data_IF_153541766591
#
_entry.id   IF_153541766591
#
_cell.length_a   1.000
_cell.length_b   1.000
_cell.length_c   1.000
_cell.angle_alpha   90.00
_cell.angle_beta   90.00
_cell.angle_gamma   90.00
#
_symmetry.space_group_name_H-M   'P 1'
#
loop_
_entity.id
_entity.type
_entity.pdbx_description
1 polymer ?
#
# COMPACT_ATOMS: atom_id res chain seq x y z
N UNK A 1 22.82 -60.41 -11.41
CA UNK A 1 21.01 -60.45 -11.44
C UNK A 1 21.22 -59.98 -10.66
N UNK A 2 19.71 -58.91 -10.06
CA UNK A 2 19.72 -58.12 -11.43
C UNK A 2 19.35 -56.84 -10.74
N UNK A 3 19.66 -55.07 -11.28
CA UNK A 3 19.01 -54.26 -10.72
C UNK A 3 17.41 -54.32 -10.60
N UNK A 4 16.80 -54.14 -9.49
CA UNK A 4 15.76 -53.45 -9.17
C UNK A 4 15.37 -52.23 -9.49
N UNK A 5 15.51 -51.47 -10.60
CA UNK A 5 15.25 -50.51 -10.39
C UNK A 5 13.62 -49.36 -9.96
N UNK A 6 13.35 -49.16 -9.08
CA UNK A 6 12.14 -48.77 -8.52
C UNK A 6 11.27 -47.33 -10.00
N UNK A 7 10.68 -48.04 -10.54
CA UNK A 7 10.51 -47.44 -11.40
C UNK A 7 9.21 -46.74 -11.00
N UNK A 8 9.27 -45.50 -9.79
CA UNK A 8 8.24 -44.58 -9.96
C UNK A 8 7.41 -44.50 -11.06
N UNK A 9 6.26 -45.40 -11.27
CA UNK A 9 4.90 -44.95 -12.12
C UNK A 9 4.42 -43.20 -12.04
N UNK A 10 4.53 -42.45 -12.54
CA UNK A 10 4.56 -41.66 -12.64
C UNK A 10 3.04 -41.69 -13.12
N UNK A 11 1.98 -41.95 -11.83
CA UNK A 11 0.56 -41.69 -11.79
C UNK A 11 -0.28 -40.48 -12.93
N UNK A 12 -0.47 -40.50 -13.90
CA UNK A 12 -0.81 -39.82 -15.14
C UNK A 12 -2.56 -39.51 -14.42
N UNK A 13 -2.49 -37.78 -14.71
CA UNK A 13 -3.53 -37.72 -14.52
C UNK A 13 -4.65 -37.77 -15.18
N UNK A 14 -5.92 -37.81 -15.04
CA UNK A 14 -7.25 -38.39 -16.12
C UNK A 14 -7.16 -36.94 -16.36
N UNK A 15 -7.05 -36.41 -17.65
CA UNK A 15 -7.82 -35.48 -18.35
C UNK A 15 -9.01 -34.51 -18.23
N UNK A 16 -10.40 -35.17 -18.34
CA UNK A 16 -11.40 -35.19 -17.63
C UNK A 16 -11.07 -34.45 -16.12
N UNK A 17 -9.85 -34.82 -15.65
CA UNK A 17 -10.51 -33.98 -13.87
C UNK A 17 -9.36 -32.28 -14.14
N UNK A 18 -8.81 -32.12 -15.21
CA UNK A 18 -8.33 -31.06 -15.58
C UNK A 18 -9.07 -29.80 -15.68
N UNK A 19 -8.73 -29.28 -14.77
CA UNK A 19 -9.47 -27.63 -15.68
C UNK A 19 -8.91 -27.28 -17.13
N UNK A 20 -9.89 -26.89 -17.78
CA UNK A 20 -9.18 -26.06 -19.03
C UNK A 20 -8.48 -24.95 -19.07
N UNK A 21 -9.00 -24.46 -17.77
CA UNK A 21 -8.24 -23.01 -17.67
C UNK A 21 -6.70 -23.18 -17.22
N UNK A 22 -6.64 -23.87 -16.19
CA UNK A 22 -5.20 -23.83 -15.32
C UNK A 22 -4.56 -24.81 -15.54
N UNK A 23 -5.10 -26.23 -16.33
CA UNK A 23 -4.56 -27.33 -16.59
C UNK A 23 -4.27 -27.94 -15.27
N UNK A 24 -4.87 -28.14 -14.32
CA UNK A 24 -4.73 -28.24 -13.06
C UNK A 24 -6.09 -29.07 -12.65
N UNK A 25 -5.59 -30.07 -11.74
CA UNK A 25 -6.79 -30.58 -10.86
C UNK A 25 -7.98 -29.73 -10.71
N UNK A 26 -9.43 -29.86 -10.87
CA UNK A 26 -10.02 -29.20 -10.44
C UNK A 26 -10.74 -29.49 -8.80
N UNK A 27 -10.88 -28.77 -8.17
CA UNK A 27 -10.78 -28.69 -6.82
C UNK A 27 -12.14 -28.44 -6.80
N UNK A 28 -12.95 -27.48 -6.96
CA UNK A 28 -14.95 -27.07 -6.91
C UNK A 28 -14.76 -27.43 -8.61
N UNK A 29 -15.17 -28.80 -9.35
CA UNK A 29 -15.87 -28.84 -11.07
C UNK A 29 -17.01 -28.34 -10.52
N UNK A 30 -17.31 -26.69 -11.45
CA UNK A 30 -18.65 -26.25 -11.97
C UNK A 30 -18.33 -26.55 -13.65
N UNK A 31 -19.89 -26.96 -14.37
CA UNK A 31 -20.17 -26.65 -15.30
C UNK A 31 -21.23 -25.19 -15.70
N UNK A 32 -20.19 -24.77 -16.43
CA UNK A 32 -21.41 -23.67 -17.34
C UNK A 32 -22.28 -24.00 -18.25
N UNK A 33 -23.22 -22.92 -18.43
CA UNK A 33 -24.23 -22.59 -19.58
C UNK A 33 -24.12 -24.06 -20.96
N UNK A 34 -22.75 -23.52 -21.42
CA UNK A 34 -22.35 -24.45 -22.79
C UNK A 34 -21.76 -25.81 -22.67
N UNK A 35 -22.19 -26.21 -21.09
CA UNK A 35 -21.53 -27.66 -20.55
C UNK A 35 -19.97 -28.05 -20.28
N UNK A 36 -19.15 -27.07 -20.88
CA UNK A 36 -18.02 -27.41 -20.27
C UNK A 36 -18.22 -26.95 -18.81
N UNK A 37 -17.44 -28.19 -17.93
CA UNK A 37 -16.63 -27.99 -16.71
C UNK A 37 -15.52 -26.96 -16.33
N UNK A 38 -15.26 -26.19 -15.18
CA UNK A 38 -14.10 -25.39 -15.12
C UNK A 38 -13.99 -25.84 -13.82
N UNK A 39 -12.61 -25.19 -13.20
CA UNK A 39 -12.74 -25.27 -11.42
C UNK A 39 -13.29 -23.91 -11.31
N UNK A 40 -14.09 -23.96 -10.36
CA UNK A 40 -14.69 -23.16 -10.24
C UNK A 40 -13.80 -21.50 -9.78
N UNK A 41 -12.86 -21.29 -9.16
CA UNK A 41 -12.17 -20.52 -9.06
C UNK A 41 -11.40 -19.94 -10.43
N UNK A 42 -11.31 -21.10 -11.43
CA UNK A 42 -10.37 -20.30 -12.67
C UNK A 42 -11.32 -19.58 -13.69
N UNK A 43 -12.75 -20.40 -13.86
CA UNK A 43 -13.89 -19.74 -14.84
C UNK A 43 -14.36 -18.02 -14.32
N UNK A 44 -14.39 -18.37 -12.37
CA UNK A 44 -14.97 -16.99 -12.14
C UNK A 44 -13.99 -15.95 -12.45
N UNK A 45 -12.69 -16.37 -12.14
CA UNK A 45 -11.60 -15.25 -12.18
C UNK A 45 -11.78 -14.77 -14.11
N UNK A 46 -12.01 -15.79 -14.91
CA UNK A 46 -11.68 -15.59 -16.55
C UNK A 46 -13.11 -14.79 -16.42
N UNK A 47 -14.16 -15.00 -16.39
CA UNK A 47 -15.13 -13.87 -16.16
C UNK A 47 -15.87 -12.64 -16.08
N UNK A 48 -14.61 -12.73 -14.64
CA UNK A 48 -14.35 -11.40 -14.42
C UNK A 48 -13.20 -10.21 -15.17
N UNK A 49 -12.53 -10.90 -15.23
CA UNK A 49 -11.05 -10.06 -16.26
C UNK A 49 -11.54 -9.68 -17.65
N UNK A 50 -12.61 -10.79 -17.80
CA UNK A 50 -12.83 -10.89 -19.63
C UNK A 50 -13.62 -9.63 -19.96
N UNK A 51 -13.50 -8.85 -21.11
CA UNK A 51 -13.74 -7.72 -21.90
C UNK A 51 -15.46 -8.28 -22.23
N UNK A 52 -15.15 -9.76 -22.71
CA UNK A 52 -16.17 -10.49 -23.19
C UNK A 52 -16.49 -11.51 -22.11
N UNK A 53 -17.58 -12.44 -21.93
CA UNK A 53 -17.79 -12.95 -20.82
C UNK A 53 -18.05 -14.47 -21.81
N UNK A 54 -17.06 -15.04 -22.51
CA UNK A 54 -17.28 -15.92 -23.30
C UNK A 54 -16.63 -16.93 -22.87
N UNK A 55 -17.09 -18.37 -22.87
CA UNK A 55 -16.61 -19.74 -22.57
C UNK A 55 -15.12 -19.95 -23.08
N UNK A 56 -14.13 -19.77 -22.46
CA UNK A 56 -13.21 -20.32 -23.01
C UNK A 56 -12.81 -21.20 -24.05
N UNK A 57 -13.26 -22.52 -23.93
CA UNK A 57 -13.29 -23.45 -24.70
C UNK A 57 -14.29 -23.06 -26.26
N UNK A 58 -15.37 -23.20 -25.92
CA UNK A 58 -16.50 -22.70 -27.05
C UNK A 58 -16.66 -21.29 -27.77
N UNK A 59 -15.90 -20.60 -26.86
CA UNK A 59 -16.10 -19.17 -27.02
C UNK A 59 -18.03 -18.33 -27.28
N UNK A 60 -18.38 -19.31 -26.95
CA UNK A 60 -20.09 -19.03 -26.53
C UNK A 60 -20.21 -17.42 -25.56
N UNK A 61 -21.23 -17.24 -25.49
CA UNK A 61 -21.57 -16.01 -24.76
C UNK A 61 -21.66 -16.73 -23.50
N UNK A 62 -21.00 -16.18 -22.22
CA UNK A 62 -21.66 -16.95 -20.57
C UNK A 62 -21.97 -15.29 -20.12
N UNK A 63 -23.54 -15.86 -18.87
CA UNK A 63 -23.41 -15.39 -18.16
C UNK A 63 -22.21 -14.84 -16.84
N UNK A 64 -22.35 -13.24 -16.47
CA UNK A 64 -21.47 -12.88 -16.20
C UNK A 64 -21.51 -12.81 -14.50
N UNK A 65 -23.14 -13.54 -14.34
CA UNK A 65 -23.25 -13.59 -12.75
C UNK A 65 -22.76 -15.29 -12.23
N UNK A 66 -21.51 -15.28 -11.62
CA UNK A 66 -21.76 -16.82 -10.86
C UNK A 66 -23.05 -17.76 -10.73
N UNK A 67 -23.96 -17.41 -10.71
CA UNK A 67 -25.50 -17.90 -10.08
C UNK A 67 -25.56 -19.20 -11.19
N UNK A 68 -25.17 -18.87 -12.51
CA UNK A 68 -25.37 -19.54 -13.62
C UNK A 68 -24.16 -20.49 -13.32
N UNK A 69 -23.01 -20.77 -13.20
CA UNK A 69 -22.36 -22.03 -12.54
C UNK A 69 -22.79 -23.23 -11.76
N UNK A 70 -23.24 -24.32 -12.76
CA UNK A 70 -23.85 -25.60 -11.87
C UNK A 70 -22.78 -26.19 -11.15
N UNK A 71 -22.72 -26.22 -10.32
CA UNK A 71 -21.53 -27.38 -9.45
C UNK A 71 -21.72 -28.80 -9.69
N UNK A 72 -20.70 -29.34 -10.24
CA UNK A 72 -20.77 -31.03 -10.42
C UNK A 72 -20.21 -31.70 -9.62
N UNK A 73 -21.50 -32.16 -8.78
CA UNK A 73 -21.28 -32.98 -7.70
C UNK A 73 -20.47 -34.30 -7.95
N UNK A 74 -20.75 -34.99 -9.09
CA UNK A 74 -20.60 -36.05 -9.58
C UNK A 74 -18.98 -36.15 -9.64
N UNK A 75 -18.52 -35.40 -11.22
CA UNK A 75 -17.22 -34.94 -11.21
C UNK A 75 -16.36 -34.41 -9.86
N UNK A 76 -16.94 -34.33 -8.96
CA UNK A 76 -15.94 -33.90 -8.09
C UNK A 76 -15.97 -34.92 -7.26
N UNK A 77 -16.91 -35.91 -6.72
CA UNK A 77 -17.03 -37.33 -5.97
C UNK A 77 -15.48 -38.36 -6.70
N UNK A 78 -15.67 -38.20 -8.28
CA UNK A 78 -14.81 -39.10 -8.81
C UNK A 78 -13.40 -38.67 -8.69
N UNK A 79 -13.35 -36.91 -8.44
CA UNK A 79 -11.39 -36.55 -8.29
C UNK A 79 -11.28 -36.86 -7.55
N UNK A 80 -11.98 -37.08 -6.31
CA UNK A 80 -11.96 -37.34 -4.42
C UNK A 80 -11.33 -38.73 -4.64
N UNK A 81 -12.27 -39.20 -4.93
CA UNK A 81 -12.19 -40.83 -4.97
C UNK A 81 -10.88 -41.01 -5.05
N UNK A 82 -10.64 -40.90 -6.95
CA UNK A 82 -9.35 -41.13 -7.52
C UNK A 82 -8.07 -40.37 -6.65
N UNK A 83 -8.12 -39.39 -6.53
CA UNK A 83 -6.61 -38.39 -5.45
C UNK A 83 -6.97 -40.09 -4.27
N UNK A 84 -7.65 -40.03 -3.39
CA UNK A 84 -7.65 -40.95 -2.46
C UNK A 84 -7.21 -42.54 -2.72
N UNK A 85 -7.70 -42.78 -3.65
CA UNK A 85 -6.87 -43.86 -4.43
C UNK A 85 -5.24 -44.05 -5.10
N UNK A 86 -4.76 -42.69 -5.04
CA UNK A 86 -3.37 -42.51 -5.34
C UNK A 86 -2.55 -41.73 -4.45
N UNK A 87 -2.91 -41.71 -3.16
CA UNK A 87 -2.38 -40.87 -2.33
C UNK A 87 -1.17 -41.66 -2.02
N UNK A 88 -1.07 -42.63 -1.69
CA UNK A 88 0.38 -43.71 -2.02
C UNK A 88 1.37 -43.31 -3.02
N UNK A 89 1.36 -42.80 -3.65
CA UNK A 89 1.70 -42.70 -5.12
C UNK A 89 1.79 -40.75 -5.09
N UNK A 90 1.92 -40.23 -4.15
CA UNK A 90 2.30 -38.74 -3.86
C UNK A 90 0.73 -37.29 -4.36
N UNK A 91 -0.18 -38.32 -4.76
CA UNK A 91 -1.27 -37.55 -5.16
C UNK A 91 -2.52 -36.93 -3.94
N UNK A 92 -1.97 -35.32 -3.98
CA UNK A 92 -2.83 -34.66 -2.27
C UNK A 92 -4.11 -34.70 -2.89
N UNK A 93 -4.62 -35.32 -1.09
CA UNK A 93 -6.20 -35.06 -1.26
C UNK A 93 -6.37 -33.63 -1.37
N UNK A 94 -7.92 -34.13 -2.32
CA UNK A 94 -8.61 -32.58 -2.14
C UNK A 94 -9.86 -32.84 -1.16
N UNK A 95 -9.68 -31.40 -0.34
CA UNK A 95 -10.72 -31.51 0.86
C UNK A 95 -11.80 -30.80 -0.22
N UNK A 96 -13.21 -31.71 0.94
CA UNK A 96 -14.74 -30.91 0.30
C UNK A 96 -15.28 -29.72 0.06
N UNK A 97 -15.53 -29.00 -0.74
CA UNK A 97 -15.80 -27.35 -0.52
C UNK A 97 -16.68 -27.24 0.26
N UNK A 98 -16.74 -26.55 1.75
CA UNK A 98 -17.40 -25.80 2.21
C UNK A 98 -18.88 -25.37 1.34
N UNK A 99 -19.87 -25.26 1.91
CA UNK A 99 -21.13 -25.05 1.36
C UNK A 99 -20.78 -23.54 1.07
N UNK A 100 -21.11 -23.07 -0.10
CA UNK A 100 -21.25 -21.76 -0.67
C UNK A 100 -21.84 -20.82 0.77
N UNK A 101 -20.81 -19.62 1.28
CA UNK A 101 -21.17 -18.79 2.59
C UNK A 101 -22.54 -18.19 1.58
N UNK A 102 -23.79 -18.11 2.23
CA UNK A 102 -25.15 -17.31 2.16
C UNK A 102 -25.46 -15.99 2.36
N UNK A 103 -25.56 -15.03 2.03
CA UNK A 103 -25.24 -13.61 2.40
C UNK A 103 -26.56 -13.86 3.60
N UNK A 104 -27.86 -14.14 3.69
CA UNK A 104 -28.57 -14.40 4.87
C UNK A 104 -27.63 -14.61 6.23
N UNK A 105 -26.71 -15.58 5.85
CA UNK A 105 -25.75 -15.53 7.10
C UNK A 105 -24.86 -14.75 7.52
N UNK A 106 -24.46 -14.17 6.58
CA UNK A 106 -23.38 -13.43 7.23
C UNK A 106 -24.17 -11.65 7.58
N UNK A 107 -24.97 -11.61 7.21
CA UNK A 107 -26.28 -10.63 7.42
C UNK A 107 -26.65 -10.83 8.94
N UNK A 108 -27.16 -12.36 9.26
CA UNK A 108 -26.93 -12.54 10.55
C UNK A 108 -26.19 -12.12 11.63
N UNK A 109 -24.76 -12.46 11.14
CA UNK A 109 -23.83 -12.11 11.95
C UNK A 109 -23.25 -10.65 12.06
N UNK A 110 -23.65 -10.00 11.39
CA UNK A 110 -23.64 -8.08 11.40
C UNK A 110 -24.65 -8.24 12.23
N UNK A 111 -25.86 -8.75 12.38
CA UNK A 111 -27.03 -8.34 13.37
C UNK A 111 -26.24 -8.68 14.71
N UNK A 112 -25.74 -9.85 15.12
CA UNK A 112 -25.24 -10.36 16.14
C UNK A 112 -24.30 -9.75 16.45
N UNK A 113 -23.38 -8.56 15.48
CA UNK A 113 -22.36 -7.05 16.59
C UNK A 113 -23.75 -6.27 17.14
N UNK A 114 -24.14 -6.35 17.19
CA UNK A 114 -25.24 -5.01 17.90
C UNK A 114 -25.31 -5.74 19.31
N UNK A 115 -25.78 -6.71 19.58
CA UNK A 115 -25.84 -7.84 20.72
C UNK A 115 -24.41 -7.91 21.07
N UNK A 116 -24.02 -7.56 22.60
CA UNK A 116 -23.00 -7.70 23.79
C UNK A 116 -22.40 -8.90 23.67
N UNK A 117 -24.09 -9.74 23.51
CA UNK A 117 -23.12 -11.51 24.60
C UNK A 117 -23.03 -11.89 23.04
N UNK A 118 -23.02 -11.89 21.97
CA UNK A 118 -22.41 -12.24 20.47
C UNK A 118 -21.44 -11.67 19.94
N UNK A 119 -21.25 -10.37 20.53
CA UNK A 119 -20.59 -9.24 19.89
C UNK A 119 -18.57 -9.77 19.30
N UNK A 120 -18.35 -10.43 20.60
CA UNK A 120 -16.95 -11.20 20.20
C UNK A 120 -16.64 -12.23 19.30
N UNK A 121 -18.08 -13.34 19.51
CA UNK A 121 -18.23 -14.38 18.64
C UNK A 121 -18.61 -13.97 16.98
N UNK A 122 -19.39 -13.25 16.86
CA UNK A 122 -19.74 -12.75 15.54
C UNK A 122 -18.71 -11.94 14.75
N UNK A 123 -17.10 -11.28 15.51
CA UNK A 123 -16.33 -10.99 14.94
C UNK A 123 -15.18 -11.67 14.50
N UNK A 124 -15.12 -12.60 15.42
CA UNK A 124 -14.05 -13.40 14.95
C UNK A 124 -14.70 -14.69 14.16
N UNK A 125 -15.37 -14.61 13.99
CA UNK A 125 -16.34 -15.52 12.54
C UNK A 125 -16.34 -14.90 11.19
N UNK A 126 -16.79 -13.61 11.32
CA UNK A 126 -16.62 -12.19 9.98
C UNK A 126 -14.85 -12.50 9.86
N UNK A 127 -14.24 -12.49 10.52
CA UNK A 127 -12.46 -12.53 10.49
C UNK A 127 -12.03 -13.64 9.66
N UNK A 128 -12.97 -14.75 10.37
CA UNK A 128 -12.42 -16.16 10.08
C UNK A 128 -12.76 -16.72 7.98
N UNK A 129 -14.07 -16.23 8.36
CA UNK A 129 -14.38 -15.81 6.79
C UNK A 129 -13.78 -14.65 5.77
N UNK A 130 -13.00 -13.77 6.13
CA UNK A 130 -12.29 -13.06 5.40
C UNK A 130 -11.11 -13.54 5.07
N UNK A 131 -10.19 -14.23 5.98
CA UNK A 131 -9.43 -14.72 5.80
C UNK A 131 -9.38 -15.78 4.91
N UNK A 132 -10.49 -16.82 4.77
CA UNK A 132 -10.48 -17.97 4.09
C UNK A 132 -10.44 -17.93 2.58
N UNK A 133 -11.11 -17.00 1.94
CA UNK A 133 -11.15 -16.70 0.65
C UNK A 133 -11.40 -15.56 0.26
N UNK A 134 -11.57 -15.26 -1.52
CA UNK A 134 -11.82 -13.81 -2.17
C UNK A 134 -13.47 -14.03 -2.43
N UNK A 135 -13.55 -15.28 -2.47
CA UNK A 135 -15.67 -15.24 -2.34
C UNK A 135 -16.12 -15.24 -1.21
N UNK A 136 -15.83 -15.20 -0.17
CA UNK A 136 -16.04 -15.12 0.79
C UNK A 136 -16.10 -13.38 1.56
N UNK A 137 -15.01 -12.79 1.10
CA UNK A 137 -14.98 -11.43 1.31
C UNK A 137 -16.16 -10.62 0.56
N UNK A 138 -16.24 -10.99 -1.23
CA UNK A 138 -17.08 -10.18 -1.71
C UNK A 138 -18.67 -10.56 -1.36
N UNK A 139 -18.99 -12.23 -0.50
CA UNK A 139 -20.34 -12.12 -0.13
C UNK A 139 -20.40 -10.90 1.33
N UNK A 140 -19.23 -10.44 2.04
CA UNK A 140 -19.33 -9.72 2.98
C UNK A 140 -19.55 -8.48 2.55
N UNK A 141 -18.81 -7.91 1.61
CA UNK A 141 -19.16 -6.72 0.83
C UNK A 141 -20.53 -6.39 0.52
N UNK A 142 -21.56 -7.73 0.00
CA UNK A 142 -22.54 -7.80 -0.93
C UNK A 142 -23.59 -7.56 0.45
N UNK A 143 -22.79 -8.30 1.68
CA UNK A 143 -23.86 -8.18 3.13
C UNK A 143 -23.77 -7.01 4.33
N UNK A 144 -23.00 -5.70 3.79
CA UNK A 144 -22.70 -4.90 4.35
C UNK A 144 -21.69 -4.86 5.62
N UNK A 145 -21.10 -5.78 5.37
CA UNK A 145 -19.50 -5.97 6.48
C UNK A 145 -18.86 -4.91 6.86
N UNK A 146 -18.39 -4.23 5.72
CA UNK A 146 -17.56 -3.17 5.54
C UNK A 146 -18.35 -1.92 6.56
N UNK A 147 -19.43 -1.47 5.99
CA UNK A 147 -20.27 -0.55 6.95
C UNK A 147 -20.45 -0.70 8.25
N UNK A 148 -20.72 -2.86 8.47
CA UNK A 148 -20.74 -2.63 10.00
C UNK A 148 -19.21 -2.69 11.11
N UNK A 149 -18.29 -2.76 10.21
CA UNK A 149 -16.56 -2.34 10.92
C UNK A 149 -16.12 -0.99 10.94
N UNK A 150 -17.10 -0.42 10.24
CA UNK A 150 -16.89 1.24 10.19
C UNK A 150 -18.35 1.74 11.28
N UNK A 151 -18.80 1.13 11.16
CA UNK A 151 -19.70 1.59 12.64
C UNK A 151 -18.62 1.04 14.09
N UNK A 152 -18.08 -0.03 14.11
CA UNK A 152 -17.26 -0.31 15.31
C UNK A 152 -16.79 0.28 15.37
N UNK A 153 -15.54 0.77 14.69
CA UNK A 153 -14.66 1.22 15.15
C UNK A 153 -15.22 2.99 15.67
N UNK A 154 -16.26 3.62 14.90
CA UNK A 154 -16.30 4.70 15.06
C UNK A 154 -17.54 4.95 16.55
N UNK A 155 -18.15 3.82 16.79
CA UNK A 155 -19.21 3.40 17.95
C UNK A 155 -17.58 3.44 19.05
N UNK A 156 -16.95 2.64 19.38
CA UNK A 156 -15.94 2.78 19.56
C UNK A 156 -14.78 3.93 20.76
N UNK A 157 -14.87 4.55 19.43
CA UNK A 157 -14.25 6.16 19.57
C UNK A 157 -14.69 7.11 20.14
N UNK A 158 -16.25 6.92 19.84
CA UNK A 158 -17.39 7.92 20.57
C UNK A 158 -17.57 7.51 21.78
N UNK A 159 -17.24 6.27 22.16
CA UNK A 159 -17.78 5.68 23.67
C UNK A 159 -16.36 5.63 24.40
N UNK A 160 -14.86 6.04 23.78
CA UNK A 160 -13.90 6.29 24.45
C UNK A 160 -13.69 4.90 25.06
N UNK A 161 -13.65 3.61 24.72
CA UNK A 161 -13.10 2.72 24.93
C UNK A 161 -11.83 2.67 24.72
N UNK A 162 -10.97 1.85 25.89
CA UNK A 162 -9.53 2.00 25.46
C UNK A 162 -9.37 0.27 25.27
N UNK A 163 -10.17 -0.52 25.06
CA UNK A 163 -9.80 -1.73 24.71
C UNK A 163 -9.50 -1.87 23.03
N UNK A 164 -8.54 -2.41 22.81
CA UNK A 164 -8.04 -2.11 21.56
C UNK A 164 -8.49 -3.39 20.57
N UNK A 165 -8.82 -4.60 21.34
CA UNK A 165 -8.61 -5.80 20.57
C UNK A 165 -9.83 -6.11 19.61
N UNK A 166 -10.91 -5.21 19.61
CA UNK A 166 -12.09 -5.57 18.53
C UNK A 166 -11.57 -4.49 18.14
N UNK A 167 -11.58 -3.29 17.87
CA UNK A 167 -10.79 -2.35 16.66
C UNK A 167 -9.78 -2.71 15.75
N UNK A 168 -8.99 -3.61 16.66
CA UNK A 168 -7.72 -4.31 15.67
C UNK A 168 -8.49 -5.21 14.86
N UNK A 169 -9.33 -6.02 15.33
CA UNK A 169 -10.23 -7.03 14.29
C UNK A 169 -10.49 -6.51 13.24
N UNK A 170 -11.67 -5.10 14.01
CA UNK A 170 -12.50 -4.61 12.87
C UNK A 170 -11.75 -4.11 11.75
N UNK A 171 -10.43 -3.25 11.83
CA UNK A 171 -9.74 -3.18 10.90
C UNK A 171 -9.51 -4.10 10.23
N UNK A 172 -8.50 -5.49 10.68
CA UNK A 172 -8.12 -6.43 9.41
C UNK A 172 -9.28 -6.78 8.74
N UNK A 173 -10.34 -7.10 9.48
CA UNK A 173 -11.65 -7.46 8.62
C UNK A 173 -12.02 -6.31 7.27
N UNK A 174 -11.32 -5.22 7.96
CA UNK A 174 -12.10 -3.47 6.67
C UNK A 174 -11.03 -3.70 5.62
N UNK A 175 -9.53 -3.99 6.42
CA UNK A 175 -8.52 -4.32 5.05
C UNK A 175 -8.46 -5.30 4.21
N UNK A 176 -8.82 -6.47 4.80
CA UNK A 176 -9.06 -7.78 3.73
C UNK A 176 -10.27 -7.32 2.76
N UNK A 177 -11.19 -6.45 3.59
CA UNK A 177 -12.18 -6.31 2.33
C UNK A 177 -12.25 -5.06 1.29
N UNK A 178 -11.42 -4.19 1.43
CA UNK A 178 -10.75 -3.35 1.21
C UNK A 178 -9.91 -3.83 -0.59
N UNK A 179 -8.65 -4.55 0.53
CA UNK A 179 -7.82 -4.95 -0.83
C UNK A 179 -8.40 -6.26 -1.93
N UNK A 180 -9.33 -6.89 -1.28
CA UNK A 180 -10.25 -7.46 -2.57
C UNK A 180 -11.02 -6.98 -3.16
N UNK A 181 -10.95 -5.47 -3.17
CA UNK A 181 -12.31 -4.92 -4.20
C UNK A 181 -11.81 -4.86 -5.80
N UNK A 182 -11.63 -6.27 -6.48
CA UNK A 182 -11.37 -6.17 -7.74
C UNK A 182 -11.75 -5.38 -8.55
N UNK A 183 -13.16 -5.09 -8.49
CA UNK A 183 -13.73 -4.22 -9.22
C UNK A 183 -13.61 -2.67 -9.14
N UNK A 184 -14.14 -1.64 -9.97
CA UNK A 184 -13.91 -0.49 -9.94
C UNK A 184 -15.43 0.12 -9.13
N UNK A 185 -16.43 -0.51 -9.40
CA UNK A 185 -17.65 -0.05 -8.71
C UNK A 185 -17.36 -0.63 -6.66
N UNK A 186 -17.18 -2.01 -6.36
CA UNK A 186 -16.61 -1.99 -5.16
C UNK A 186 -15.97 -1.31 -4.30
N UNK A 187 -14.47 -0.61 -5.06
CA UNK A 187 -13.88 0.26 -4.55
C UNK A 187 -14.43 2.19 -4.57
N UNK A 188 -15.41 2.35 -5.55
CA UNK A 188 -16.05 3.32 -5.32
C UNK A 188 -17.38 2.98 -4.10
N UNK A 189 -17.68 2.37 -4.28
CA UNK A 189 -18.52 1.93 -2.61
C UNK A 189 -17.78 2.89 -1.41
N UNK A 190 -16.79 1.96 -1.55
CA UNK A 190 -15.71 1.58 -0.24
C UNK A 190 -15.76 2.92 -0.11
N UNK A 191 -15.30 3.86 -0.71
CA UNK A 191 -14.81 5.29 -1.22
C UNK A 191 -15.46 5.98 -0.55
N UNK A 192 -16.79 6.03 -1.07
CA UNK A 192 -18.41 6.96 -1.21
C UNK A 192 -18.19 6.77 0.87
N UNK A 193 -18.35 5.34 1.17
CA UNK A 193 -18.85 5.36 2.48
C UNK A 193 -17.80 5.78 3.66
N UNK A 194 -16.17 6.03 3.06
CA UNK A 194 -15.46 6.70 4.16
C UNK A 194 -15.00 7.67 3.66
N UNK A 195 -15.34 8.50 2.37
CA UNK A 195 -14.79 9.64 2.11
C UNK A 195 -15.96 10.63 2.92
N UNK A 196 -17.52 10.68 3.16
CA UNK A 196 -17.87 11.12 3.47
C UNK A 196 -18.20 11.46 5.14
N UNK A 197 -17.44 10.40 5.54
CA UNK A 197 -17.38 10.21 7.05
C UNK A 197 -16.14 10.92 7.69
N UNK A 198 -16.70 11.89 8.38
CA UNK A 198 -15.75 12.62 9.15
C UNK A 198 -15.44 11.67 10.69
N UNK A 199 -16.24 10.99 11.33
CA UNK A 199 -16.12 10.19 13.01
C UNK A 199 -15.38 9.16 12.10
N UNK A 200 -15.40 8.42 11.03
CA UNK A 200 -14.61 7.42 11.05
C UNK A 200 -13.05 7.58 10.60
N UNK A 201 -12.30 8.98 9.91
CA UNK A 201 -11.08 10.17 10.02
C UNK A 201 -10.88 10.15 11.50
N UNK A 202 -11.80 10.83 12.50
CA UNK A 202 -11.40 11.22 13.83
C UNK A 202 -10.84 9.38 14.52
N UNK A 203 -11.68 8.77 14.23
CA UNK A 203 -11.69 7.49 15.03
C UNK A 203 -10.22 6.69 14.68
N UNK A 204 -9.81 6.86 13.49
CA UNK A 204 -8.19 6.40 12.86
C UNK A 204 -7.35 6.99 13.44
N UNK A 205 -7.39 8.94 13.54
CA UNK A 205 -6.55 9.59 14.16
C UNK A 205 -6.38 9.02 15.70
N UNK A 206 -7.48 8.85 16.40
CA UNK A 206 -7.69 8.39 17.97
C UNK A 206 -6.89 7.04 17.89
N UNK A 207 -7.39 6.23 16.91
CA UNK A 207 -6.34 4.52 17.05
C UNK A 207 -4.99 4.96 16.92
N UNK A 208 -4.43 5.70 16.44
CA UNK A 208 -3.03 6.17 16.19
C UNK A 208 -2.74 6.89 16.81
N UNK A 209 -3.42 7.46 18.07
CA UNK A 209 -3.38 8.24 19.33
C UNK A 209 -2.55 7.51 20.44
N UNK A 210 -3.18 6.11 20.12
CA UNK A 210 -3.11 5.12 21.37
C UNK A 210 -1.47 4.93 21.61
N UNK A 211 -0.37 5.23 21.53
CA UNK A 211 0.98 4.80 21.34
C UNK A 211 1.13 4.32 22.15
N UNK A 212 0.95 3.48 22.98
CA UNK A 212 1.69 2.15 23.80
C UNK A 212 2.02 1.21 23.20
N UNK A 213 3.02 0.60 23.45
CA UNK A 213 4.07 -0.61 23.17
C UNK A 213 3.10 -1.49 23.06
N UNK A 214 1.77 -1.76 23.83
CA UNK A 214 0.72 -2.89 23.64
C UNK A 214 0.16 -2.31 22.47
N UNK A 215 0.11 -1.35 21.25
CA UNK A 215 -0.68 -0.84 20.70
C UNK A 215 -0.24 -1.12 18.89
N UNK A 216 1.44 -1.20 18.71
CA UNK A 216 1.98 -1.27 17.72
C UNK A 216 0.91 -2.45 16.73
N UNK A 217 -0.15 -3.43 17.66
CA UNK A 217 -1.15 -4.09 16.20
C UNK A 217 -1.78 -3.59 15.67
N UNK A 218 -2.60 -2.69 16.55
CA UNK A 218 -4.13 -1.95 16.03
C UNK A 218 -3.60 -0.75 15.29
N UNK A 219 -2.42 -0.01 15.40
CA UNK A 219 -1.57 0.77 14.29
C UNK A 219 -1.05 0.79 13.19
N UNK A 220 -0.56 -0.66 12.79
CA UNK A 220 -0.46 -1.09 11.87
C UNK A 220 -1.25 -1.34 11.06
N UNK A 221 -2.25 -1.75 11.66
CA UNK A 221 -3.45 -1.77 11.13
C UNK A 221 -4.56 -0.83 10.74
N UNK A 222 -4.21 0.30 11.54
CA UNK A 222 -5.32 1.90 11.36
C UNK A 222 -4.49 2.37 10.28
N UNK A 223 -3.38 2.31 10.24
CA UNK A 223 -2.41 3.58 9.01
C UNK A 223 -2.61 2.85 7.37
N UNK A 224 -2.30 2.15 7.41
CA UNK A 224 -2.77 2.05 5.45
C UNK A 224 -4.25 2.03 5.18
N UNK A 225 -5.61 1.57 6.41
CA UNK A 225 -6.97 2.34 5.92
C UNK A 225 -6.92 4.25 6.41
N UNK A 226 -6.45 4.42 6.66
CA UNK A 226 -6.14 6.08 7.23
C UNK A 226 -5.48 6.43 5.95
N UNK A 227 -4.57 5.76 4.85
CA UNK A 227 -4.37 5.89 3.74
C UNK A 227 -5.17 5.78 2.78
N UNK A 228 -6.11 4.97 2.58
CA UNK A 228 -6.80 4.84 1.93
C UNK A 228 -8.67 5.41 2.14
N UNK A 229 -8.44 5.75 3.55
CA UNK A 229 -9.71 7.09 3.67
C UNK A 229 -9.00 8.46 3.20
N UNK A 230 -7.71 8.67 3.10
CA UNK A 230 -7.46 10.25 2.92
C UNK A 230 -7.58 10.27 1.09
N UNK A 231 -7.40 9.05 0.41
CA UNK A 231 -7.16 8.78 -1.11
C UNK A 231 -8.58 8.18 -1.42
N UNK A 232 -10.14 8.62 -0.13
CA UNK A 232 -11.39 8.60 -0.97
C UNK A 232 -11.21 9.64 -0.68
N UNK A 233 -11.39 10.86 0.04
CA UNK A 233 -11.79 11.90 0.25
C UNK A 233 -11.59 12.83 -0.83
N UNK A 234 -12.61 13.64 -1.00
CA UNK A 234 -12.15 15.42 -1.82
C UNK A 234 -11.01 16.04 -1.04
N UNK A 235 -10.37 16.81 -2.00
CA UNK A 235 -9.47 17.70 -1.26
C UNK A 235 -9.61 18.96 -0.35
N UNK A 236 -11.43 19.62 -0.86
CA UNK A 236 -11.61 20.73 -0.13
C UNK A 236 -11.40 20.16 1.92
N UNK A 237 -12.20 19.06 1.82
CA UNK A 237 -12.27 19.19 3.59
C UNK A 237 -11.02 18.51 3.63
N UNK A 238 -10.17 18.47 3.38
CA UNK A 238 -8.18 17.75 3.84
C UNK A 238 -8.10 18.93 4.21
N UNK A 239 -8.21 20.11 3.22
CA UNK A 239 -7.43 21.38 3.43
C UNK A 239 -7.78 21.96 4.95
N UNK A 240 -8.51 21.83 6.01
CA UNK A 240 -9.06 21.92 7.25
C UNK A 240 -8.44 20.95 8.22
N UNK A 241 -7.48 19.90 8.01
CA UNK A 241 -7.22 18.90 8.56
C UNK A 241 -6.30 19.88 10.41
N UNK A 242 -6.72 19.40 11.59
CA UNK A 242 -6.05 20.17 12.60
C UNK A 242 -4.06 19.37 12.61
N UNK A 243 -3.37 20.67 13.49
CA UNK A 243 -2.07 20.42 14.12
C UNK A 243 -1.74 19.10 14.45
N UNK A 244 -2.46 18.67 15.24
CA UNK A 244 -2.78 17.02 16.35
C UNK A 244 -3.11 16.24 15.19
N UNK A 245 -3.30 16.30 14.18
CA UNK A 245 -3.57 15.03 13.32
C UNK A 245 -2.19 14.81 12.14
N UNK A 246 -1.43 16.11 11.95
CA UNK A 246 -0.37 15.37 11.72
C UNK A 246 0.73 14.96 12.72
N UNK A 247 1.03 15.47 14.10
CA UNK A 247 1.25 15.47 15.14
C UNK A 247 1.25 14.00 15.55
N UNK A 248 0.36 13.31 14.94
CA UNK A 248 0.24 11.69 15.28
C UNK A 248 0.48 10.89 14.05
N UNK A 249 0.51 11.39 12.80
CA UNK A 249 0.90 10.93 11.48
C UNK A 249 2.53 11.12 11.43
N UNK A 250 2.92 11.93 12.31
CA UNK A 250 4.00 11.73 12.18
C UNK A 250 4.76 10.86 13.31
N UNK A 251 4.11 10.82 14.22
CA UNK A 251 4.80 10.13 15.73
C UNK A 251 4.70 8.53 15.04
N UNK A 252 4.00 8.10 14.28
CA UNK A 252 4.17 6.87 13.40
C UNK A 252 5.24 6.70 12.26
N UNK A 253 5.85 7.80 12.02
CA UNK A 253 6.95 7.61 11.67
C UNK A 253 8.92 7.27 12.41
N UNK A 254 8.26 7.98 13.61
CA UNK A 254 8.84 8.01 14.72
C UNK A 254 9.34 6.59 15.53
N UNK A 255 8.06 5.46 15.20
CA UNK A 255 8.18 4.67 16.50
C UNK A 255 8.79 3.24 15.27
N UNK A 256 10.33 2.89 15.51
CA UNK A 256 10.87 2.08 14.95
C UNK A 256 10.17 0.90 14.91
N UNK A 257 9.47 0.60 16.05
CA UNK A 257 8.44 -1.20 15.88
C UNK A 257 7.57 -1.02 15.03
N UNK A 258 7.66 -0.32 14.19
CA UNK A 258 6.49 -0.34 13.34
C UNK A 258 6.38 -0.41 12.00
N UNK A 259 5.54 -1.54 11.17
CA UNK A 259 5.87 -2.31 9.82
C UNK A 259 6.49 -1.01 9.05
N UNK A 260 7.14 -1.41 7.94
CA UNK A 260 7.66 -0.65 7.07
C UNK A 260 6.04 -0.10 6.01
N UNK A 261 5.20 -0.61 5.97
CA UNK A 261 4.27 -0.48 5.25
C UNK A 261 3.20 0.36 6.11
N UNK A 262 3.44 0.83 7.17
CA UNK A 262 2.61 1.49 8.04
C UNK A 262 3.58 2.67 8.08
N UNK A 263 4.87 2.47 7.91
CA UNK A 263 5.29 4.23 7.58
C UNK A 263 5.46 4.74 6.62
N UNK A 264 5.32 3.97 5.67
CA UNK A 264 5.12 4.29 4.33
C UNK A 264 3.91 4.75 3.81
N UNK A 265 2.60 4.39 4.40
CA UNK A 265 0.95 4.57 4.82
C UNK A 265 1.01 6.07 5.59
N UNK A 266 2.05 6.69 6.05
CA UNK A 266 1.95 7.86 6.62
C UNK A 266 2.82 8.74 5.64
N UNK A 267 3.45 8.19 5.11
CA UNK A 267 4.20 9.00 4.22
C UNK A 267 3.68 9.65 3.23
N UNK A 268 2.69 8.79 2.94
CA UNK A 268 1.68 8.93 1.29
C UNK A 268 0.43 9.70 2.01
N UNK A 269 0.04 9.52 3.40
CA UNK A 269 -0.96 10.55 4.10
C UNK A 269 -0.35 12.09 4.06
N UNK A 270 0.41 11.90 4.94
CA UNK A 270 1.50 13.11 4.14
C UNK A 270 1.46 14.23 3.23
N UNK A 271 2.37 13.06 1.96
CA UNK A 271 2.91 13.68 0.60
C UNK A 271 0.78 14.40 0.12
N UNK A 272 0.01 13.57 0.34
CA UNK A 272 -1.25 13.98 -0.36
C UNK A 272 -1.80 15.04 0.68
N UNK A 273 -2.00 14.82 1.47
CA UNK A 273 -2.27 16.29 2.46
C UNK A 273 -1.50 17.52 2.27
N UNK A 274 -0.22 17.42 1.89
CA UNK A 274 0.37 18.58 2.12
C UNK A 274 0.67 19.70 1.03
N UNK A 275 0.40 19.46 0.29
CA UNK A 275 -0.57 20.47 -0.91
C UNK A 275 -1.50 21.51 -0.52
N UNK A 276 -2.52 20.58 0.11
CA UNK A 276 -3.71 21.03 0.49
C UNK A 276 -3.76 22.32 1.84
N UNK A 277 -4.60 23.52 1.60
CA UNK A 277 -4.55 24.35 2.56
C UNK A 277 -3.49 25.08 3.11
N UNK A 278 -3.20 25.19 4.41
CA UNK A 278 -2.65 25.11 5.42
C UNK A 278 -1.71 24.08 6.29
N UNK A 279 -1.90 22.77 5.70
CA UNK A 279 -1.36 21.66 5.70
C UNK A 279 0.17 21.65 5.72
N UNK A 280 0.50 21.63 4.70
CA UNK A 280 2.08 21.84 4.79
C UNK A 280 2.73 22.92 6.18
N UNK A 281 2.18 24.03 6.59
CA UNK A 281 3.01 24.51 7.65
C UNK A 281 2.78 23.53 9.09
N UNK A 282 1.31 22.84 9.55
CA UNK A 282 1.12 22.34 10.09
C UNK A 282 2.20 21.07 10.28
N UNK A 283 2.40 20.75 8.87
CA UNK A 283 3.20 18.73 8.76
C UNK A 283 4.61 19.44 9.37
N UNK A 284 5.27 20.98 9.36
CA UNK A 284 6.48 21.41 9.17
C UNK A 284 6.26 21.45 10.72
N UNK A 285 5.66 22.13 11.44
CA UNK A 285 5.06 22.57 12.79
C UNK A 285 4.79 21.07 13.58
N UNK A 286 4.97 19.96 13.08
CA UNK A 286 4.40 18.28 13.59
C UNK A 286 6.48 18.04 13.97
N UNK A 287 7.28 18.58 13.13
CA UNK A 287 8.15 17.96 13.37
C UNK A 287 9.00 16.97 12.08
N UNK A 288 7.96 17.00 11.10
CA UNK A 288 8.02 16.34 9.78
C UNK A 288 9.57 16.49 9.32
N UNK A 289 10.00 17.33 9.08
CA UNK A 289 11.30 17.70 8.36
C UNK A 289 12.29 16.80 9.13
N UNK A 290 12.94 16.91 10.32
CA UNK A 290 13.52 16.33 11.03
C UNK A 290 13.44 14.84 11.03
N UNK A 291 12.03 14.25 11.44
CA UNK A 291 11.98 12.84 11.09
C UNK A 291 12.14 12.04 9.73
N UNK A 292 12.27 12.93 8.63
CA UNK A 292 12.99 12.50 7.13
C UNK A 292 13.89 12.56 7.38
N UNK A 293 14.63 13.21 8.17
CA UNK A 293 16.08 13.39 7.58
C UNK A 293 16.71 12.43 8.44
N UNK A 294 16.36 11.61 9.66
CA UNK A 294 16.57 10.22 10.49
C UNK A 294 16.10 8.84 9.55
N UNK A 295 15.09 9.41 9.05
CA UNK A 295 14.45 8.16 8.04
C UNK A 295 15.54 7.57 7.35
N UNK A 296 15.84 9.10 6.69
CA UNK A 296 16.76 8.52 5.50
C UNK A 296 18.37 7.96 5.68
N UNK A 297 18.71 8.41 6.94
CA UNK A 297 19.85 7.88 7.67
C UNK A 297 19.95 6.37 7.67
N UNK A 298 18.94 5.87 7.68
CA UNK A 298 18.87 4.40 8.47
C UNK A 298 18.50 3.82 7.01
N UNK A 299 18.88 3.96 6.00
CA UNK A 299 18.92 3.42 4.89
C UNK A 299 17.93 2.31 4.62
N UNK A 300 16.77 3.29 3.73
CA UNK A 300 15.86 2.95 3.67
C UNK A 300 15.40 2.12 2.33
N UNK A 301 14.96 1.05 2.09
CA UNK A 301 14.55 0.67 0.44
C UNK A 301 14.81 2.11 -0.35
N UNK A 302 14.18 1.42 -1.46
CA UNK A 302 14.21 2.46 -2.64
C UNK A 302 12.96 3.04 -2.74
N UNK A 303 11.49 2.75 -2.50
CA UNK A 303 10.35 3.31 -2.83
C UNK A 303 10.14 3.86 -1.55
N UNK A 304 10.45 3.69 0.17
CA UNK A 304 10.65 4.28 0.62
C UNK A 304 11.33 5.58 0.84
N UNK A 305 12.75 5.52 -0.01
CA UNK A 305 13.71 6.78 0.09
C UNK A 305 13.25 8.03 -1.30
N UNK A 306 12.49 7.16 -2.19
CA UNK A 306 11.59 8.09 -3.13
C UNK A 306 10.49 9.07 -2.21
N UNK A 307 9.43 8.71 -1.60
CA UNK A 307 8.41 8.71 -0.63
C UNK A 307 9.14 10.33 0.11
N UNK A 308 10.12 9.74 0.92
CA UNK A 308 10.61 10.85 1.80
C UNK A 308 11.43 12.33 1.27
N UNK A 309 12.16 11.89 0.14
CA UNK A 309 12.71 12.83 -0.99
C UNK A 309 11.15 13.58 -1.17
N UNK A 310 9.96 12.82 -2.30
CA UNK A 310 8.95 13.82 -2.79
C UNK A 310 8.76 14.83 -1.19
N UNK A 311 7.69 14.25 0.13
CA UNK A 311 8.09 14.73 1.27
C UNK A 311 8.62 15.83 1.52
N UNK A 312 10.29 15.68 1.82
CA UNK A 312 11.13 16.47 1.93
C UNK A 312 10.98 17.94 0.97
N UNK A 313 10.97 17.58 -0.44
CA UNK A 313 10.72 18.79 -1.13
C UNK A 313 9.57 19.55 -1.11
N UNK A 314 8.34 18.84 -0.59
CA UNK A 314 6.97 19.79 -0.66
C UNK A 314 7.54 20.66 0.26
N UNK A 315 8.19 20.11 1.86
CA UNK A 315 8.23 20.85 3.14
C UNK A 315 9.21 21.49 2.78
N UNK A 316 10.33 21.90 2.31
CA UNK A 316 11.65 22.77 1.50
C UNK A 316 10.64 23.96 0.88
N UNK A 317 9.31 23.44 0.02
CA UNK A 317 8.74 24.60 -0.69
C UNK A 317 8.38 26.09 0.18
N UNK A 318 8.44 26.33 1.61
CA UNK A 318 7.99 27.08 2.60
C UNK A 318 9.71 27.37 3.63
N UNK A 319 9.63 28.46 4.07
CA UNK A 319 10.84 28.98 4.79
C UNK A 319 10.83 28.47 5.98
N UNK A 320 10.31 28.29 6.66
CA UNK A 320 10.33 27.15 8.29
C UNK A 320 10.51 25.66 8.11
N UNK A 321 10.03 25.20 6.72
CA UNK A 321 10.73 23.65 5.95
C UNK A 321 12.11 23.85 6.04
N UNK A 322 12.48 24.67 5.42
CA UNK A 322 14.17 25.06 4.73
C UNK A 322 14.56 25.71 6.36
N UNK A 323 14.28 26.21 7.06
CA UNK A 323 15.12 26.21 8.03
C UNK A 323 15.00 24.85 8.86
N UNK A 324 14.13 24.68 9.33
CA UNK A 324 14.50 23.22 10.10
C UNK A 324 15.01 22.24 9.36
N UNK A 325 15.17 22.12 7.62
CA UNK A 325 15.76 21.16 7.02
C UNK A 325 18.09 21.93 7.05
N UNK A 326 17.55 22.92 7.24
CA UNK A 326 19.29 23.45 8.06
C UNK A 326 19.43 23.59 8.90
N UNK A 327 18.71 23.32 10.08
CA UNK A 327 19.21 23.32 11.41
C UNK A 327 19.55 21.74 11.78
N UNK A 328 19.13 20.51 11.09
CA UNK A 328 19.32 19.26 11.15
C UNK A 328 20.97 19.38 10.57
N UNK A 329 21.64 18.50 11.61
CA UNK A 329 23.24 18.43 10.87
C UNK A 329 23.25 17.78 10.16
N UNK A 330 22.14 16.73 9.48
CA UNK A 330 22.70 15.74 8.38
C UNK A 330 21.57 16.38 7.58
N UNK A 331 20.93 17.09 7.05
CA UNK A 331 20.13 17.36 6.27
C UNK A 331 20.75 17.66 4.63
N UNK A 332 21.29 18.83 4.57
CA UNK A 332 22.52 19.07 3.41
C UNK A 332 23.44 17.92 2.87
N UNK A 333 23.77 16.46 4.15
CA UNK A 333 24.32 15.65 3.78
C UNK A 333 23.63 13.94 3.45
N UNK A 334 22.26 14.11 4.14
CA UNK A 334 21.71 12.77 2.97
C UNK A 334 20.99 13.68 2.23
N UNK A 335 20.50 14.93 1.68
CA UNK A 335 20.35 15.36 0.40
C UNK A 335 21.59 14.66 -1.06
N UNK A 336 22.88 15.30 -0.33
CA UNK A 336 23.69 14.97 -1.30
C UNK A 336 24.22 13.58 -1.51
N UNK A 337 23.86 13.06 -0.30
CA UNK A 337 24.75 11.47 -0.61
C UNK A 337 23.38 10.15 -1.20
N UNK A 338 22.60 11.04 -1.70
CA UNK A 338 21.78 10.24 -2.67
C UNK A 338 21.30 10.30 -3.84
N UNK A 339 21.73 11.82 -4.86
CA UNK A 339 21.85 12.04 -5.73
C UNK A 339 22.77 10.97 -6.25
N UNK A 340 22.09 10.48 -8.23
CA UNK A 340 22.52 9.61 -8.40
C UNK A 340 22.81 7.98 -7.86
N UNK A 341 22.18 7.63 -7.10
CA UNK A 341 22.21 6.67 -5.49
C UNK A 341 20.57 5.68 -5.72
N UNK A 342 19.62 6.55 -5.79
CA UNK A 342 18.79 5.73 -5.92
C UNK A 342 17.84 5.78 -6.96
N UNK A 343 17.30 6.84 -7.45
CA UNK A 343 16.38 6.96 -8.31
C UNK A 343 16.30 8.31 -9.44
N UNK A 344 16.09 8.62 -10.58
CA UNK A 344 15.65 9.60 -11.29
C UNK A 344 14.87 10.79 -10.74
N UNK A 345 13.64 10.03 -9.86
CA UNK A 345 12.87 10.99 -9.09
C UNK A 345 13.13 11.16 -7.28
N UNK A 346 13.84 10.44 -7.01
CA UNK A 346 14.96 10.95 -5.60
C UNK A 346 16.05 12.38 -6.63
N UNK A 347 16.63 11.99 -7.43
CA UNK A 347 17.96 13.16 -8.13
C UNK A 347 16.68 14.42 -8.70
N UNK A 348 15.40 14.20 -8.76
CA UNK A 348 14.49 15.56 -9.45
C UNK A 348 14.46 16.27 -7.97
N UNK A 349 13.67 15.07 -7.03
CA UNK A 349 13.48 16.27 -6.05
C UNK A 349 14.42 16.59 -5.09
N UNK A 350 15.75 15.75 -5.30
CA UNK A 350 17.03 16.19 -4.64
C UNK A 350 17.52 17.81 -4.98
N UNK A 351 17.48 18.03 -6.18
CA UNK A 351 17.95 18.42 -6.48
C UNK A 351 17.18 20.10 -6.89
N UNK A 352 15.79 20.15 -6.45
CA UNK A 352 14.68 20.63 -6.39
C UNK A 352 15.07 21.46 -4.85
N UNK A 353 15.45 20.51 -3.55
CA UNK A 353 16.10 20.95 -2.21
C UNK A 353 16.86 21.91 -2.45
N UNK A 354 17.77 21.58 -3.26
CA UNK A 354 19.35 22.34 -3.44
C UNK A 354 18.76 23.46 -3.91
N UNK A 355 18.24 23.60 -4.87
CA UNK A 355 17.61 24.46 -6.26
C UNK A 355 16.82 25.99 -4.72
N UNK A 356 15.42 25.29 -3.95
CA UNK A 356 15.37 25.66 -2.89
C UNK A 356 16.23 26.33 -1.84
N UNK A 357 16.70 26.05 -1.30
CA UNK A 357 17.87 26.33 0.02
C UNK A 357 18.97 27.20 -1.06
N UNK A 358 19.47 26.71 -1.82
CA UNK A 358 19.98 28.03 -2.81
C UNK A 358 19.84 29.39 -3.25
N UNK A 359 18.86 29.35 -3.34
CA UNK A 359 17.73 30.58 -3.54
C UNK A 359 17.35 31.34 -2.51
N UNK A 360 16.92 30.81 -1.29
CA UNK A 360 15.86 31.90 -0.69
C UNK A 360 16.84 31.04 0.79
N UNK A 361 17.44 30.53 0.93
CA UNK A 361 18.53 30.44 2.29
C UNK A 361 19.73 30.52 2.47
N UNK A 362 20.72 31.04 1.52
CA UNK A 362 21.40 30.94 1.44
C UNK A 362 22.40 31.39 2.10
N UNK A 363 22.72 31.28 3.54
CA UNK A 363 23.96 31.79 3.97
C UNK A 363 25.36 31.42 3.70
N UNK A 364 26.14 32.08 4.39
CA UNK A 364 27.74 31.60 3.94
C UNK A 364 28.15 30.13 4.41
N UNK A 365 27.52 30.20 5.50
CA UNK A 365 27.48 28.41 6.42
C UNK A 365 27.27 27.48 5.77
N UNK A 366 25.76 27.77 4.88
CA UNK A 366 25.05 26.99 4.19
C UNK A 366 25.79 26.46 3.06
N UNK A 367 26.58 27.46 2.12
CA UNK A 367 26.84 28.02 1.10
C UNK A 367 28.34 26.58 1.48
N UNK A 368 29.26 27.22 2.39
CA UNK A 368 30.20 26.41 2.78
C UNK A 368 30.32 24.72 3.26
N UNK A 369 29.03 24.33 3.78
CA UNK A 369 28.23 23.53 4.57
C UNK A 369 27.90 22.30 3.10
N UNK A 370 27.26 22.83 1.90
CA UNK A 370 26.86 22.49 0.81
C UNK A 370 28.90 21.93 0.13
N UNK A 371 29.29 22.30 0.07
CA UNK A 371 31.09 22.09 -0.57
C UNK A 371 31.59 21.10 0.56
N UNK A 372 31.66 21.66 2.27
CA UNK A 372 32.26 20.39 2.89
C UNK A 372 31.40 19.10 2.64
N UNK A 373 30.59 18.24 2.51
CA UNK A 373 29.31 17.31 2.66
C UNK A 373 29.00 17.31 1.07
N UNK A 374 29.91 17.60 0.15
CA UNK A 374 30.32 17.10 -1.07
C UNK A 374 28.91 17.37 -2.19
N UNK A 375 27.79 18.37 -1.90
CA UNK A 375 26.90 18.60 -2.64
C UNK A 375 27.17 19.39 -4.18
N UNK A 376 28.40 19.94 -3.91
CA UNK A 376 28.86 20.77 -5.54
C UNK A 376 29.53 19.42 -6.08
N UNK A 377 30.39 18.55 -5.75
CA UNK A 377 30.72 17.48 -6.55
C UNK A 377 29.41 16.86 -6.94
N UNK A 378 28.82 16.39 -6.28
CA UNK A 378 27.10 15.93 -6.53
C UNK A 378 26.40 16.54 -7.72
N UNK A 379 26.89 17.93 -7.62
CA UNK A 379 26.10 18.65 -8.72
C UNK A 379 26.96 18.67 -9.76
N UNK A 380 28.16 18.59 -10.01
CA UNK A 380 29.10 18.59 -11.23
C UNK A 380 29.04 17.29 -11.56
N UNK A 381 28.78 16.05 -10.86
CA UNK A 381 28.34 14.56 -11.65
C UNK A 381 27.14 14.24 -12.15
N UNK A 382 26.13 15.34 -11.65
CA UNK A 382 25.12 15.12 -12.38
C UNK A 382 25.19 15.59 -13.76
N UNK A 383 25.79 16.82 -14.39
CA UNK A 383 26.32 17.27 -15.32
C UNK A 383 27.17 16.28 -16.25
N UNK A 384 27.29 15.32 -15.79
CA UNK A 384 28.51 14.75 -16.75
C UNK A 384 27.30 13.10 -16.67
N UNK A 385 26.65 12.85 -15.86
CA UNK A 385 25.67 11.52 -15.64
C UNK A 385 24.81 11.18 -17.23
N UNK A 386 24.76 10.56 -17.44
CA UNK A 386 23.55 10.22 -18.53
C UNK A 386 22.20 10.03 -17.85
N UNK A 387 21.81 11.16 -17.74
CA UNK A 387 20.64 11.20 -16.99
C UNK A 387 19.75 12.85 -17.89
N UNK A 388 18.67 12.68 -17.18
CA UNK A 388 17.47 13.78 -18.28
C UNK A 388 18.28 15.18 -18.60
N UNK A 389 17.90 15.97 -19.36
CA UNK A 389 18.47 17.47 -19.29
C UNK A 389 18.22 17.84 -18.60
N UNK A 390 16.96 18.02 -18.12
CA UNK A 390 16.20 19.05 -17.39
C UNK A 390 16.45 18.87 -16.00
N UNK A 391 17.24 17.96 -15.02
CA UNK A 391 18.08 17.54 -13.96
C UNK A 391 19.74 17.97 -14.51
N UNK A 392 20.24 17.93 -15.29
CA UNK A 392 21.35 19.28 -15.49
C UNK A 392 21.31 20.56 -15.69
N UNK A 393 20.03 20.59 -16.19
CA UNK A 393 19.48 22.00 -15.70
C UNK A 393 19.32 22.49 -14.54
N UNK A 394 18.89 22.09 -13.90
CA UNK A 394 18.37 22.15 -12.36
C UNK A 394 20.00 22.19 -11.93
N UNK A 395 20.74 21.03 -11.57
CA UNK A 395 21.96 21.19 -11.25
C UNK A 395 22.83 22.24 -11.64
N UNK A 396 22.88 22.73 -12.79
CA UNK A 396 23.58 24.20 -13.28
C UNK A 396 23.53 25.45 -12.99
N UNK A 397 21.69 25.54 -13.00
CA UNK A 397 21.40 26.41 -12.30
C UNK A 397 21.53 26.66 -10.68
N UNK A 398 21.67 25.52 -9.96
CA UNK A 398 22.63 25.72 -8.46
C UNK A 398 23.63 25.73 -8.42
N UNK A 399 24.58 25.64 -9.12
CA UNK A 399 26.10 25.83 -9.78
C UNK A 399 26.23 27.23 -9.84
N UNK A 400 25.79 28.06 -10.66
CA UNK A 400 25.77 29.42 -10.93
C UNK A 400 25.52 30.22 -10.01
N UNK A 401 24.22 30.08 -9.15
CA UNK A 401 24.34 31.05 -8.32
C UNK A 401 24.80 31.07 -7.23
N UNK A 402 26.06 30.32 -6.97
CA UNK A 402 27.20 30.48 -5.74
C UNK A 402 28.13 30.04 -6.02
N UNK A 403 28.57 30.67 -7.56
CA UNK A 403 30.19 30.33 -8.55
C UNK A 403 31.11 30.91 -7.96
N UNK A 404 31.15 31.90 -7.28
CA UNK A 404 32.06 32.83 -6.92
C UNK A 404 32.93 32.44 -5.79
N UNK A 405 31.79 31.64 -4.54
CA UNK A 405 32.43 30.80 -3.48
C UNK A 405 32.66 29.63 -3.69
N UNK A 406 32.29 28.94 -4.96
CA UNK A 406 32.91 27.56 -5.06
C UNK A 406 33.82 27.31 -6.01
N UNK A 407 34.02 28.54 -7.08
CA UNK A 407 35.08 28.71 -7.96
C UNK A 407 36.23 28.19 -7.63
N UNK A 408 36.65 28.44 -6.46
CA UNK A 408 38.21 27.72 -5.98
C UNK A 408 37.96 26.31 -5.40
N UNK A 409 36.80 26.15 -5.22
CA UNK A 409 36.75 24.31 -4.81
C UNK A 409 37.77 23.23 -5.87
N UNK A 410 38.03 22.59 -5.28
CA UNK A 410 38.39 21.41 -5.63
C UNK A 410 38.16 20.14 -6.38
N UNK A 411 37.02 20.66 -5.87
CA UNK A 411 35.50 19.77 -6.82
C UNK A 411 34.99 20.29 -8.17
N UNK A 412 35.12 21.28 -8.59
CA UNK A 412 34.78 22.07 -10.05
C UNK A 412 36.31 22.38 -10.61
N UNK A 413 36.87 21.76 -11.52
CA UNK A 413 37.38 21.07 -12.44
C UNK A 413 36.98 22.78 -13.52
N UNK A 414 38.22 23.53 -13.64
CA UNK A 414 37.93 24.53 -14.27
C UNK A 414 37.36 24.09 -15.87
N UNK A 415 37.67 23.17 -16.42
CA UNK A 415 36.60 22.89 -17.71
C UNK A 415 35.03 22.61 -17.37
N UNK A 416 34.57 22.51 -16.14
CA UNK A 416 33.34 22.53 -16.20
C UNK A 416 32.40 23.85 -16.42
N UNK A 417 33.08 24.73 -15.80
CA UNK A 417 32.25 25.96 -16.60
C UNK A 417 32.64 26.69 -17.69
N UNK A 418 34.21 25.95 -18.74
CA UNK A 418 34.48 27.15 -19.83
C UNK A 418 33.29 26.27 -21.10
N UNK A 419 32.44 25.36 -21.29
CA UNK A 419 31.87 24.54 -22.19
C UNK A 419 30.95 25.13 -22.81
N UNK A 420 30.24 25.85 -22.20
CA UNK A 420 29.21 27.15 -23.25
C UNK A 420 29.26 28.44 -22.97
N UNK A 421 30.74 29.25 -23.81
CA UNK A 421 30.11 30.44 -24.16
C UNK A 421 29.31 30.37 -25.45
N UNK A 422 28.42 31.30 -25.55
CA UNK A 422 27.26 31.79 -26.56
C UNK A 422 26.28 30.98 -26.34
#
# INVERSE_FOLDING_TARGET
>A
MLYESDIMTEIETPQFFLCPISLQIMKDPVTTVTGITYDREGIEQWLLKAKDCTCPITKQRLPRSTEFLTPNHTLRRLIQAWCSANEANGVDQIPTPKSPLSIANVEKLVKDLEVSSRFQRALEKLHDLAIENGRNRRCMASAGVAEAMVHVITKSFIQGNKTTSCVEEALRILGLLWSSANNMVDNDNMKRMVGENFDFLNSLTWVLQLQTKNNVKVINEAMPILKLTIEAKDSTPLGNLKLEFFKVVVSVMKNRELTQQAVKSALHVLIETCPLGRNRMKIVEAGAVVELIELALEKPEKNMTELIFILLAHLCSCADGREQFLQHAAGIAVVSKRILRVSPTTDDRALHIFSLVSKFSASNEVVQEMLRVGAVSKLCMVLQADCASYLKEKARGVLRLHSKTWNNSPCIQVYLLTRFHR
#
